data_IF_553875148722
#
_entry.id   IF_553875148722
#
_cell.length_a   1.000
_cell.length_b   1.000
_cell.length_c   1.000
_cell.angle_alpha   90.00
_cell.angle_beta   90.00
_cell.angle_gamma   90.00
#
_symmetry.space_group_name_H-M   'P 1'
#
loop_
_entity.id
_entity.type
_entity.pdbx_description
1 polymer ?
#
# COMPACT_ATOMS: atom_id res chain seq x y z
N UNK A 1 51.16 -3.02 71.98
CA UNK A 1 50.34 -2.43 71.37
C UNK A 1 50.75 -2.11 70.13
N UNK A 2 50.33 -3.24 69.48
CA UNK A 2 50.44 -2.56 67.48
C UNK A 2 49.42 -2.42 67.02
N UNK A 3 49.28 -0.97 66.46
CA UNK A 3 48.08 -0.45 65.87
C UNK A 3 47.64 -1.13 64.53
N UNK A 4 47.15 -1.73 63.83
CA UNK A 4 47.18 -2.46 62.76
C UNK A 4 46.52 -1.12 61.92
N UNK A 5 47.19 -0.43 60.89
CA UNK A 5 47.41 -0.14 59.88
C UNK A 5 46.10 -0.87 58.80
N UNK A 6 44.83 -1.06 59.10
CA UNK A 6 43.91 -1.20 57.67
C UNK A 6 44.27 -0.61 56.51
N UNK A 7 44.83 -1.60 55.52
CA UNK A 7 45.31 -1.34 54.20
C UNK A 7 43.50 -0.63 53.78
N UNK A 8 42.54 0.32 53.42
CA UNK A 8 42.00 0.05 52.51
C UNK A 8 41.70 -0.14 51.32
N UNK A 9 41.72 -1.25 50.80
CA UNK A 9 41.65 -1.72 49.55
C UNK A 9 40.47 -0.64 48.75
N UNK A 10 41.08 0.31 48.08
CA UNK A 10 40.47 0.70 47.13
C UNK A 10 39.94 0.40 45.85
N UNK A 11 38.95 -0.16 45.89
CA UNK A 11 38.19 -0.77 44.70
C UNK A 11 37.73 0.15 43.53
N UNK A 12 39.07 -0.23 42.85
CA UNK A 12 39.11 0.90 41.50
C UNK A 12 37.87 0.48 41.09
N UNK A 13 37.40 2.31 40.45
CA UNK A 13 35.80 1.88 39.90
C UNK A 13 36.12 0.93 38.90
N UNK A 14 35.11 0.06 38.23
CA UNK A 14 34.83 -0.53 37.09
C UNK A 14 34.73 0.20 36.40
N UNK A 15 35.84 0.09 35.19
CA UNK A 15 35.14 0.44 33.90
C UNK A 15 34.29 0.64 32.97
N UNK A 16 33.08 1.74 33.79
CA UNK A 16 31.53 1.95 32.80
C UNK A 16 32.01 1.45 31.47
N UNK A 17 31.58 0.18 31.17
CA UNK A 17 31.42 -0.76 29.60
C UNK A 17 30.35 0.46 29.51
N UNK A 18 30.95 2.18 28.87
CA UNK A 18 30.18 2.56 27.59
C UNK A 18 29.95 1.48 26.66
N UNK A 19 28.62 1.29 26.54
CA UNK A 19 27.73 1.04 25.69
C UNK A 19 27.40 1.88 24.29
N UNK A 20 28.37 2.02 23.72
CA UNK A 20 28.15 2.87 22.70
C UNK A 20 27.31 2.14 21.78
N UNK A 21 25.75 2.84 22.05
CA UNK A 21 25.00 2.27 20.86
C UNK A 21 25.46 2.62 19.40
N UNK A 22 26.20 2.58 19.10
CA UNK A 22 26.84 3.36 17.83
C UNK A 22 25.33 3.15 16.95
N UNK A 23 24.59 4.15 16.48
CA UNK A 23 23.57 4.06 15.54
C UNK A 23 24.13 3.55 14.37
N UNK A 24 23.86 2.59 13.91
CA UNK A 24 24.79 2.59 12.48
C UNK A 24 23.64 2.98 11.52
N UNK A 25 23.86 4.21 11.01
CA UNK A 25 22.52 4.67 10.20
C UNK A 25 22.16 4.29 8.67
N UNK A 26 23.59 4.06 7.89
CA UNK A 26 23.40 2.99 6.76
C UNK A 26 22.36 1.59 7.32
N UNK A 27 22.85 1.37 7.97
CA UNK A 27 22.04 -0.25 8.35
C UNK A 27 20.42 -0.03 8.76
N UNK A 28 20.01 0.74 9.43
CA UNK A 28 18.99 1.68 9.89
C UNK A 28 17.95 2.02 8.39
N UNK A 29 18.49 2.69 7.50
CA UNK A 29 18.34 3.28 6.51
C UNK A 29 18.22 1.95 5.70
N UNK A 30 18.53 1.11 5.43
CA UNK A 30 18.30 -0.20 4.30
C UNK A 30 17.41 -0.87 4.79
N UNK A 31 17.14 -1.20 6.57
CA UNK A 31 15.98 -1.92 7.01
C UNK A 31 14.84 -0.97 6.45
N UNK A 32 14.82 0.62 6.94
CA UNK A 32 13.69 1.25 6.40
C UNK A 32 13.34 1.15 5.01
N UNK A 33 14.26 1.05 3.90
CA UNK A 33 13.96 1.17 2.70
C UNK A 33 13.31 -0.28 2.12
N UNK A 34 13.79 -1.15 2.98
CA UNK A 34 12.97 -2.59 3.15
C UNK A 34 11.87 -2.99 3.59
N UNK A 35 11.61 -1.89 4.69
CA UNK A 35 9.81 -2.14 4.93
C UNK A 35 9.27 -1.11 3.93
N UNK A 36 9.71 -0.06 3.52
CA UNK A 36 9.08 0.51 2.35
C UNK A 36 8.15 0.00 1.21
N UNK A 37 9.63 -1.30 0.65
CA UNK A 37 9.15 -2.00 -0.29
C UNK A 37 7.94 -2.98 -0.30
N UNK A 38 8.33 -3.54 1.39
CA UNK A 38 7.23 -4.79 1.55
C UNK A 38 5.85 -4.20 1.37
N UNK A 39 5.60 -2.74 2.43
CA UNK A 39 4.18 -2.31 2.27
C UNK A 39 3.97 -1.52 1.03
N UNK A 40 4.64 -0.95 0.18
CA UNK A 40 4.73 -1.42 -1.73
C UNK A 40 3.74 -2.69 -2.12
N UNK A 41 4.56 -3.67 -2.10
CA UNK A 41 3.67 -5.29 -2.06
C UNK A 41 2.56 -5.32 -1.60
N UNK A 42 2.42 -5.20 -0.18
CA UNK A 42 1.11 -5.58 0.21
C UNK A 42 -0.22 -4.09 -0.34
N UNK A 43 0.55 -3.38 -0.56
CA UNK A 43 -0.54 -1.84 -1.31
C UNK A 43 -1.27 -2.61 -2.43
N UNK A 44 -0.18 -3.36 -3.76
CA UNK A 44 -0.57 -3.98 -4.47
C UNK A 44 -1.88 -4.98 -4.22
N UNK A 45 -0.83 -6.15 -3.43
CA UNK A 45 -2.04 -7.15 -3.36
C UNK A 45 -3.63 -6.78 -3.26
N UNK A 46 -3.41 -5.57 -1.63
CA UNK A 46 -4.89 -5.15 -1.72
C UNK A 46 -5.34 -4.51 -2.88
N UNK A 47 -4.94 -3.57 -3.92
CA UNK A 47 -5.51 -3.10 -4.67
C UNK A 47 -5.66 -4.11 -5.90
N UNK A 48 -5.36 -5.29 -5.53
CA UNK A 48 -5.69 -5.99 -6.85
C UNK A 48 -7.18 -6.71 -6.16
N UNK A 49 -7.37 -7.25 -4.78
CA UNK A 49 -8.02 -7.75 -4.25
C UNK A 49 -9.43 -6.80 -4.40
N UNK A 50 -8.97 -5.79 -3.96
CA UNK A 50 -9.94 -4.61 -4.68
C UNK A 50 -10.81 -4.35 -5.81
N UNK A 51 -9.96 -4.63 -6.72
CA UNK A 51 -10.28 -4.69 -8.48
C UNK A 51 -10.70 -5.78 -8.90
N UNK A 52 -10.58 -6.71 -7.99
CA UNK A 52 -11.91 -8.20 -8.33
C UNK A 52 -13.01 -7.94 -7.59
N UNK A 53 -13.03 -7.54 -6.80
CA UNK A 53 -14.47 -7.07 -5.91
C UNK A 53 -15.03 -6.27 -6.96
N UNK A 54 -14.65 -5.03 -7.38
CA UNK A 54 -15.29 -4.19 -8.44
C UNK A 54 -15.61 -4.65 -9.30
N UNK A 55 -14.68 -5.20 -9.82
CA UNK A 55 -15.33 -6.47 -11.06
C UNK A 55 -16.01 -6.98 -10.62
N UNK A 56 -16.60 -8.10 -9.61
CA UNK A 56 -18.00 -8.91 -9.50
C UNK A 56 -19.46 -7.78 -9.38
N UNK A 57 -18.77 -6.79 -8.85
CA UNK A 57 -19.89 -5.32 -8.55
C UNK A 57 -20.86 -5.16 -10.04
N UNK A 58 -19.84 -4.86 -10.81
CA UNK A 58 -19.77 -4.16 -12.01
C UNK A 58 -20.66 -5.90 -12.89
N UNK A 59 -20.22 -6.74 -13.12
CA UNK A 59 -20.87 -7.85 -13.32
C UNK A 59 -22.53 -8.11 -12.86
N UNK A 60 -22.56 -7.85 -12.01
CA UNK A 60 -23.97 -7.90 -11.04
C UNK A 60 -24.69 -6.42 -11.84
N UNK A 61 -23.97 -5.27 -11.92
CA UNK A 61 -24.68 -4.64 -12.48
C UNK A 61 -24.93 -4.46 -14.22
N UNK A 62 -24.32 -5.24 -14.60
CA UNK A 62 -24.62 -5.72 -16.01
C UNK A 62 -26.48 -6.90 -15.83
N UNK A 63 -26.58 -6.97 -15.20
CA UNK A 63 -27.86 -8.05 -14.90
C UNK A 63 -29.28 -7.33 -13.82
N UNK A 64 -28.78 -6.53 -12.91
CA UNK A 64 -29.46 -6.15 -12.02
C UNK A 64 -29.56 -5.07 -11.57
N UNK A 65 -28.61 -4.23 -12.77
CA UNK A 65 -28.54 -2.74 -12.80
C UNK A 65 -27.81 -2.04 -11.31
N UNK A 66 -27.48 -0.70 -11.48
CA UNK A 66 -26.69 -0.05 -10.59
C UNK A 66 -27.26 -0.31 -9.18
N UNK A 67 -26.71 -0.91 -7.81
CA UNK A 67 -27.15 -0.87 -6.86
C UNK A 67 -26.22 0.42 -5.95
N UNK A 68 -26.55 0.58 -5.04
CA UNK A 68 -26.35 1.11 -3.63
C UNK A 68 -25.20 1.04 -2.53
N UNK A 69 -24.72 -0.14 -2.77
CA UNK A 69 -23.73 -1.05 -1.94
C UNK A 69 -22.54 -1.48 -3.06
N UNK A 70 -22.63 -1.55 -3.71
CA UNK A 70 -22.06 -1.30 -5.11
C UNK A 70 -21.52 -0.14 -5.51
N UNK A 71 -21.98 1.29 -5.39
CA UNK A 71 -21.85 2.15 -5.44
C UNK A 71 -20.30 2.88 -4.00
N UNK A 72 -21.13 2.47 -3.11
CA UNK A 72 -20.34 2.23 -1.64
C UNK A 72 -19.19 2.20 -1.52
N UNK A 73 -19.24 0.74 -2.43
CA UNK A 73 -18.01 -0.37 -2.27
C UNK A 73 -16.80 0.64 -2.71
N UNK A 74 -16.88 0.66 -4.52
CA UNK A 74 -16.55 1.51 -5.23
C UNK A 74 -15.85 2.76 -4.66
N UNK A 75 -16.35 3.72 -4.06
CA UNK A 75 -16.15 5.00 -3.41
C UNK A 75 -15.27 4.94 -2.50
N UNK A 76 -16.04 4.11 -1.51
CA UNK A 76 -14.83 3.87 -0.53
C UNK A 76 -13.61 3.68 -1.12
N UNK A 77 -13.30 2.42 -1.75
CA UNK A 77 -11.95 2.09 -2.55
C UNK A 77 -11.60 3.26 -3.29
N UNK A 78 -12.47 3.66 -4.19
CA UNK A 78 -11.55 4.82 -4.65
C UNK A 78 -10.89 6.15 -4.14
N UNK A 79 -11.68 6.36 -2.42
CA UNK A 79 -10.70 7.45 -1.60
C UNK A 79 -9.54 7.23 -0.92
N UNK A 80 -9.67 5.47 -0.76
CA UNK A 80 -8.57 4.94 0.05
C UNK A 80 -7.20 5.05 -1.40
N UNK A 81 -7.89 4.36 -2.44
CA UNK A 81 -6.71 4.45 -3.64
C UNK A 81 -6.03 5.61 -4.23
N UNK A 82 -7.20 7.05 -4.05
CA UNK A 82 -6.21 8.40 -3.60
C UNK A 82 -5.28 8.74 -2.79
N UNK A 83 -5.71 8.34 -1.86
CA UNK A 83 -4.61 8.44 -0.39
C UNK A 83 -3.42 7.85 -0.67
N UNK A 84 -3.35 6.41 -0.58
CA UNK A 84 -2.58 5.70 -0.67
C UNK A 84 -1.59 5.42 -1.46
N UNK A 85 -2.04 5.80 -3.41
CA UNK A 85 -1.62 5.58 -4.18
C UNK A 85 -0.02 6.86 -4.53
N UNK A 86 -0.29 7.73 -3.34
CA UNK A 86 0.27 9.01 -3.78
C UNK A 86 1.75 8.60 -3.16
N UNK A 87 1.09 7.81 -1.50
CA UNK A 87 2.32 7.09 -0.78
C UNK A 87 3.42 6.26 -1.01
N UNK A 88 2.91 5.45 -1.87
CA UNK A 88 3.67 4.60 -2.56
C UNK A 88 4.17 4.86 -4.04
N UNK A 89 4.29 5.95 -4.52
CA UNK A 89 4.42 6.26 -5.92
C UNK A 89 3.67 6.22 -7.17
N UNK A 90 2.45 6.21 -7.11
CA UNK A 90 1.54 6.21 -8.23
C UNK A 90 0.41 7.26 -8.52
N UNK A 91 0.99 8.14 -8.63
CA UNK A 91 0.49 9.08 -8.92
C UNK A 91 -1.21 9.28 -10.24
N UNK A 92 -0.77 8.51 -11.16
CA UNK A 92 -1.33 8.54 -12.14
C UNK A 92 -2.67 7.62 -11.90
N UNK A 93 -2.37 6.61 -10.91
CA UNK A 93 -3.61 6.08 -10.13
C UNK A 93 -4.37 6.73 -9.11
N UNK A 94 -4.14 7.37 -8.57
CA UNK A 94 -4.78 8.66 -7.17
C UNK A 94 -5.36 9.46 -8.62
N UNK A 95 -4.61 9.93 -9.77
CA UNK A 95 -5.66 11.16 -10.84
C UNK A 95 -6.86 9.95 -11.13
N UNK A 96 -6.45 8.75 -11.58
CA UNK A 96 -7.95 7.78 -12.39
C UNK A 96 -8.93 7.89 -10.95
N UNK A 97 -8.07 7.49 -10.20
CA UNK A 97 -9.57 7.39 -8.78
C UNK A 97 -10.02 8.52 -8.47
N UNK A 98 -9.52 9.94 -8.17
CA UNK A 98 -10.23 11.12 -7.83
C UNK A 98 -11.36 11.33 -9.12
N UNK A 99 -10.90 11.09 -10.54
CA UNK A 99 -11.49 11.66 -11.60
C UNK A 99 -12.93 10.46 -11.93
N UNK A 100 -12.74 9.52 -11.15
CA UNK A 100 -13.82 8.56 -10.99
C UNK A 100 -14.73 8.82 -9.96
N UNK A 101 -14.21 9.32 -8.69
CA UNK A 101 -14.93 9.65 -7.39
C UNK A 101 -16.30 10.73 -7.71
N UNK A 102 -14.97 11.86 -8.59
CA UNK A 102 -16.28 13.03 -9.40
C UNK A 102 -17.50 12.37 -10.15
N UNK A 103 -16.80 11.57 -11.06
CA UNK A 103 -17.84 11.06 -11.81
C UNK A 103 -19.07 10.07 -10.65
N UNK A 104 -18.58 9.08 -10.32
CA UNK A 104 -19.75 9.02 -9.54
C UNK A 104 -20.47 9.63 -8.71
N UNK A 105 -20.02 10.81 -8.35
CA UNK A 105 -20.87 12.02 -7.42
C UNK A 105 -21.39 12.87 -8.53
N UNK A 106 -21.14 12.91 -9.74
CA UNK A 106 -21.86 13.99 -10.25
C UNK A 106 -23.18 13.73 -11.73
N UNK A 107 -22.44 12.11 -11.63
CA UNK A 107 -23.17 11.30 -13.10
C UNK A 107 -24.51 10.68 -12.08
N UNK A 108 -25.86 11.32 -12.54
CA UNK A 108 -26.71 10.11 -11.80
C UNK A 108 -26.56 8.58 -12.81
N UNK A 109 -27.17 7.53 -12.00
CA UNK A 109 -26.76 6.43 -12.40
C UNK A 109 -27.57 5.82 -12.79
N UNK A 110 -28.72 6.55 -13.48
CA UNK A 110 -29.50 5.84 -14.79
C UNK A 110 -29.40 6.35 -15.89
N UNK A 111 -28.40 7.16 -15.87
CA UNK A 111 -27.42 7.32 -17.06
C UNK A 111 -26.78 6.71 -17.96
N UNK A 112 -27.07 6.46 -18.82
CA UNK A 112 -26.59 5.01 -20.18
C UNK A 112 -25.13 5.38 -20.09
N UNK A 113 -24.32 6.71 -19.55
CA UNK A 113 -23.00 6.74 -19.37
C UNK A 113 -22.47 6.51 -17.95
N UNK A 114 -23.19 6.32 -17.11
CA UNK A 114 -22.60 5.93 -15.70
C UNK A 114 -21.45 4.77 -15.46
N UNK A 115 -22.80 3.37 -15.98
CA UNK A 115 -21.67 2.03 -15.86
C UNK A 115 -20.68 1.71 -16.76
N UNK A 116 -20.67 2.43 -18.17
CA UNK A 116 -19.43 2.38 -19.08
C UNK A 116 -17.89 3.19 -18.81
N UNK A 117 -18.46 4.37 -18.54
CA UNK A 117 -17.33 5.10 -17.82
C UNK A 117 -16.92 4.69 -16.54
N UNK A 118 -17.57 4.33 -15.20
CA UNK A 118 -16.77 3.61 -14.24
C UNK A 118 -16.18 2.31 -15.05
N UNK A 119 -16.76 1.44 -15.88
CA UNK A 119 -15.91 0.82 -16.31
C UNK A 119 -14.60 0.78 -16.96
N UNK A 120 -14.44 1.52 -17.40
CA UNK A 120 -13.17 2.41 -18.37
C UNK A 120 -12.22 2.89 -17.32
N UNK A 121 -12.91 3.67 -16.42
CA UNK A 121 -11.86 4.13 -15.63
C UNK A 121 -11.24 2.82 -14.59
N UNK A 122 -12.06 1.80 -14.07
CA UNK A 122 -11.39 0.70 -13.90
C UNK A 122 -10.59 0.01 -14.41
N UNK A 123 -10.50 -0.05 -15.74
CA UNK A 123 -9.63 -1.15 -17.01
C UNK A 123 -8.62 -0.19 -16.91
N UNK A 124 -8.26 1.48 -16.61
CA UNK A 124 -7.39 2.25 -16.73
C UNK A 124 -6.23 2.02 -15.20
N UNK A 125 -6.73 1.62 -14.49
CA UNK A 125 -6.65 1.84 -13.13
C UNK A 125 -5.82 0.13 -12.66
N UNK A 126 -6.57 -0.85 -13.41
CA UNK A 126 -6.19 -2.05 -13.55
C UNK A 126 -4.87 -2.36 -14.36
N UNK A 127 -4.94 -1.50 -15.49
CA UNK A 127 -3.90 -1.33 -16.71
C UNK A 127 -2.20 -0.66 -15.86
N UNK A 128 -2.62 0.42 -15.51
CA UNK A 128 -1.53 0.92 -14.79
C UNK A 128 -1.00 0.52 -13.39
N UNK A 129 -1.56 -0.35 -12.76
CA UNK A 129 -1.13 -1.16 -11.30
C UNK A 129 -0.43 -2.46 -11.92
N UNK A 130 -1.05 -3.11 -13.29
CA UNK A 130 -0.27 -4.39 -13.72
C UNK A 130 1.00 -4.13 -14.70
N UNK A 131 0.84 -2.62 -14.66
CA UNK A 131 2.39 -2.47 -15.38
C UNK A 131 3.39 -1.81 -14.34
N UNK A 132 2.76 -1.45 -13.15
CA UNK A 132 3.78 -1.06 -11.85
C UNK A 132 4.06 -2.40 -10.96
N UNK A 133 3.22 -3.38 -11.06
CA UNK A 133 3.60 -4.40 -10.55
C UNK A 133 4.83 -5.36 -11.55
N UNK A 134 4.58 -5.47 -12.58
CA UNK A 134 5.83 -6.04 -13.37
C UNK A 134 6.94 -5.59 -13.06
N UNK A 135 6.97 -4.40 -12.63
CA UNK A 135 8.78 -3.60 -12.33
C UNK A 135 8.98 -4.04 -10.82
N UNK A 136 8.05 -4.92 -10.08
CA UNK A 136 8.79 -5.37 -8.94
C UNK A 136 9.75 -6.50 -8.84
N UNK A 137 10.36 -7.20 -8.67
CA UNK A 137 11.50 -7.83 -8.67
C UNK A 137 11.19 -9.27 -8.19
N UNK A 138 10.04 -9.18 -7.19
CA UNK A 138 9.22 -10.22 -6.62
C UNK A 138 9.37 -11.99 -7.34
N UNK A 139 9.14 -12.63 -6.86
CA UNK A 139 8.32 -14.08 -7.58
C UNK A 139 7.02 -13.99 -7.76
N UNK A 140 6.67 -13.49 -6.02
CA UNK A 140 5.16 -13.51 -6.22
C UNK A 140 4.40 -12.57 -6.88
N UNK A 141 5.45 -10.96 -6.59
CA UNK A 141 4.67 -10.14 -8.01
C UNK A 141 4.56 -10.68 -9.65
N UNK A 142 5.78 -11.33 -9.90
CA UNK A 142 5.63 -11.87 -11.48
C UNK A 142 4.38 -12.87 -11.69
N UNK A 143 4.01 -13.48 -10.53
CA UNK A 143 2.67 -14.65 -10.96
C UNK A 143 1.69 -13.67 -10.52
N UNK A 144 1.39 -12.90 -10.06
CA UNK A 144 0.14 -12.31 -9.89
C UNK A 144 -0.24 -11.41 -11.01
N UNK A 145 0.97 -10.41 -11.64
CA UNK A 145 0.98 -9.92 -12.97
C UNK A 145 0.19 -10.57 -14.06
N UNK A 146 1.19 -11.74 -14.34
CA UNK A 146 0.42 -12.50 -15.40
C UNK A 146 -1.24 -13.27 -14.96
N UNK A 147 -1.46 -13.31 -13.61
CA UNK A 147 -3.03 -13.64 -13.24
C UNK A 147 -3.62 -12.20 -14.22
N UNK A 148 -3.06 -11.35 -14.00
CA UNK A 148 -3.87 -9.84 -13.96
C UNK A 148 -3.99 -9.64 -15.55
N UNK A 149 -2.96 -9.59 -16.67
CA UNK A 149 -2.38 -9.78 -17.98
C UNK A 149 -3.60 -11.19 -18.62
N UNK A 150 -3.55 -12.07 -18.06
CA UNK A 150 -4.10 -13.30 -18.72
C UNK A 150 -5.57 -13.25 -18.41
N UNK A 151 -6.64 -12.28 -17.91
CA UNK A 151 -7.71 -12.28 -17.74
C UNK A 151 -8.81 -10.86 -18.73
#
# INVERSE_FOLDING_TARGET
MSKELRSLNLVQPEKQQEIKNEVDGPKILARAEALIETLKEDFLIWLTTELEAIQIIQDRWIEDGVDDNGCAYIQRTLHDLKAQSVTFGYPVVSHLAASLEEHLRETPRESATFSPLVDIHIRAIRSSTATAFLKIESPHAKRLAKELMEK
#
